data_IF_560517854788
#
_entry.id   IF_560517854788
#
_cell.length_a   1.000
_cell.length_b   1.000
_cell.length_c   1.000
_cell.angle_alpha   90.00
_cell.angle_beta   90.00
_cell.angle_gamma   90.00
#
_symmetry.space_group_name_H-M   'P 1'
#
loop_
_entity.id
_entity.type
_entity.pdbx_description
1 polymer ?
#
# COMPACT_ATOMS: atom_id res chain seq x y z
N UNK A 1 -10.75 -0.56 -6.60
CA UNK A 1 -10.54 0.31 -6.69
C UNK A 1 -9.17 1.37 -5.73
N UNK A 2 -8.43 2.22 -6.27
CA UNK A 2 -7.32 2.71 -6.03
C UNK A 2 -7.43 3.25 -4.40
N UNK A 3 -6.57 3.26 -3.58
CA UNK A 3 -6.52 3.21 -2.26
C UNK A 3 -5.66 5.23 -2.32
N UNK A 4 -6.44 5.75 -1.56
CA UNK A 4 -6.18 7.33 -0.94
C UNK A 4 -5.80 7.20 0.63
N UNK A 5 -5.20 7.93 1.19
CA UNK A 5 -4.94 8.42 2.41
C UNK A 5 -6.16 7.84 3.42
N UNK A 6 -7.07 8.27 3.18
CA UNK A 6 -8.59 8.72 3.74
C UNK A 6 -9.08 6.93 3.46
N UNK A 7 -8.85 6.37 2.40
CA UNK A 7 -9.25 5.14 2.22
C UNK A 7 -8.79 3.90 2.47
N UNK A 8 -7.36 3.99 3.00
CA UNK A 8 -6.52 2.82 3.15
C UNK A 8 -6.98 2.25 4.33
N UNK A 9 -6.48 0.96 4.88
CA UNK A 9 -6.80 0.18 5.95
C UNK A 9 -6.19 0.63 7.14
N UNK A 10 -7.83 0.66 8.24
CA UNK A 10 -6.90 1.40 9.85
C UNK A 10 -5.57 0.47 10.24
N UNK A 11 -5.03 -0.41 10.05
CA UNK A 11 -3.42 -1.09 10.10
C UNK A 11 -2.77 0.25 9.88
N UNK A 12 -2.99 0.24 8.61
CA UNK A 12 -2.28 1.23 7.31
C UNK A 12 -1.99 2.63 8.09
N UNK A 13 -2.89 3.06 8.52
CA UNK A 13 -2.71 4.17 9.15
C UNK A 13 -2.51 4.05 10.61
N UNK A 14 -1.94 3.69 11.04
CA UNK A 14 -1.49 3.48 12.42
C UNK A 14 0.23 3.69 12.05
N UNK A 15 0.84 3.71 10.83
CA UNK A 15 1.79 3.72 10.65
C UNK A 15 2.57 5.10 10.51
N UNK A 16 3.90 5.29 10.41
CA UNK A 16 4.22 6.96 10.00
C UNK A 16 3.68 7.87 8.80
N UNK A 17 3.19 8.55 8.25
CA UNK A 17 2.84 8.98 7.64
C UNK A 17 3.69 8.63 6.30
N UNK A 18 4.59 9.12 5.78
CA UNK A 18 5.53 8.40 4.92
C UNK A 18 5.38 7.20 4.73
N UNK A 19 5.30 6.19 5.49
CA UNK A 19 5.00 4.78 5.44
C UNK A 19 3.65 4.26 5.05
N UNK A 20 2.62 5.44 4.79
CA UNK A 20 1.21 5.54 4.54
C UNK A 20 1.67 5.72 2.85
N UNK A 21 2.55 6.94 2.69
CA UNK A 21 1.93 7.23 1.13
C UNK A 21 2.96 6.16 0.08
N UNK A 22 3.99 5.39 1.16
CA UNK A 22 4.71 4.29 -0.12
C UNK A 22 3.47 2.92 0.28
N UNK A 23 3.24 2.72 0.70
CA UNK A 23 1.95 1.98 1.04
C UNK A 23 0.67 2.07 0.06
N UNK A 24 0.17 2.82 -0.11
CA UNK A 24 -0.77 3.58 -1.07
C UNK A 24 -0.36 3.85 -2.49
N UNK A 25 0.96 3.92 -2.62
CA UNK A 25 1.80 4.17 -4.19
C UNK A 25 2.10 2.72 -4.87
N UNK A 26 2.96 2.08 -3.56
CA UNK A 26 2.79 0.28 -4.12
C UNK A 26 1.73 -0.04 -4.76
N UNK A 27 0.79 -0.39 -3.74
CA UNK A 27 -0.70 -1.12 -3.76
C UNK A 27 -1.58 -0.64 -5.14
N UNK A 28 -1.58 0.67 -5.31
CA UNK A 28 -2.16 1.37 -6.60
C UNK A 28 -1.75 0.93 -8.17
N UNK A 29 -0.12 0.98 -7.25
CA UNK A 29 0.83 0.18 -8.78
C UNK A 29 0.70 -1.03 -8.82
N UNK A 30 0.78 -1.87 -8.19
CA UNK A 30 0.29 -3.12 -8.15
C UNK A 30 -1.02 -4.08 -8.89
N UNK A 31 -2.36 -3.34 -7.99
CA UNK A 31 -3.34 -3.75 -8.65
C UNK A 31 -3.37 -3.54 -10.05
N UNK A 32 -3.09 -1.93 -10.24
CA UNK A 32 -3.25 -1.82 -11.92
C UNK A 32 -1.84 -2.72 -12.86
N UNK A 33 -1.28 -3.23 -12.58
CA UNK A 33 -0.01 -4.31 -12.90
C UNK A 33 -0.25 -5.83 -12.96
N UNK A 34 -0.93 -6.33 -11.62
CA UNK A 34 -1.31 -7.81 -11.53
C UNK A 34 -2.73 -8.09 -11.62
N UNK A 35 -3.70 -6.59 -11.20
CA UNK A 35 -5.33 -7.18 -11.43
C UNK A 35 -5.04 -8.06 -10.29
N UNK A 36 -4.72 -8.10 -8.97
CA UNK A 36 -4.98 -9.47 -8.26
C UNK A 36 -4.68 -8.60 -6.46
N UNK A 37 -5.68 -8.25 -5.88
CA UNK A 37 -5.82 -7.53 -4.90
C UNK A 37 -4.75 -8.09 -3.53
N UNK A 38 -4.66 -9.87 -3.46
CA UNK A 38 -3.71 -10.50 -2.34
C UNK A 38 -2.10 -9.91 -2.42
N UNK A 39 -2.17 -10.34 -3.86
CA UNK A 39 -0.78 -9.95 -4.71
C UNK A 39 -0.18 -8.56 -4.31
N UNK A 40 -0.86 -7.56 -4.82
CA UNK A 40 -0.51 -5.86 -4.44
C UNK A 40 -0.53 -5.63 -3.04
N UNK A 41 -1.26 -6.36 -2.00
CA UNK A 41 -1.29 -6.17 -0.48
C UNK A 41 0.15 -6.72 -0.20
N UNK A 42 0.50 -7.78 -0.28
CA UNK A 42 1.73 -8.14 -0.41
C UNK A 42 3.05 -7.10 -0.96
N UNK A 43 3.48 -6.81 -1.99
CA UNK A 43 3.72 -6.01 -2.72
C UNK A 43 3.92 -4.50 -1.88
N UNK A 44 2.55 -3.98 -1.26
CA UNK A 44 2.61 -3.06 -0.76
C UNK A 44 3.63 -3.08 0.62
N UNK A 45 3.03 -4.25 1.43
CA UNK A 45 4.11 -4.41 2.87
C UNK A 45 5.05 -4.45 2.38
N UNK A 46 5.84 -5.40 1.35
CA UNK A 46 7.37 -5.23 0.96
C UNK A 46 7.95 -4.26 0.79
N UNK A 47 7.30 -3.15 -0.05
CA UNK A 47 7.70 -1.80 -0.34
C UNK A 47 7.91 -0.91 1.08
N UNK A 48 6.38 -1.02 2.03
CA UNK A 48 7.30 0.00 3.52
C UNK A 48 8.35 -0.52 4.21
N UNK A 49 8.38 -2.27 4.29
CA UNK A 49 9.58 -3.06 4.69
C UNK A 49 11.01 -2.95 4.34
N UNK A 50 11.12 -2.24 3.02
CA UNK A 50 12.22 -2.05 2.33
C UNK A 50 12.72 -0.46 2.51
N UNK A 51 12.09 0.36 3.42
CA UNK A 51 12.37 1.49 3.48
C UNK A 51 12.38 1.79 5.19
N UNK A 52 11.93 1.29 5.84
CA UNK A 52 12.16 0.69 7.12
C UNK A 52 12.48 -0.24 7.67
#
# INVERSE_FOLDING_TARGET
MPYTLLTIPDWVKKMPKRAQEIWVNAFNAAVKQYDDEETAFKIAIAAVKNKY
#
